data_IF_734989440142
#
_entry.id   IF_734989440142
#
_cell.length_a   1.000
_cell.length_b   1.000
_cell.length_c   1.000
_cell.angle_alpha   90.00
_cell.angle_beta   90.00
_cell.angle_gamma   90.00
#
_symmetry.space_group_name_H-M   'P 1'
#
loop_
_entity.id
_entity.type
_entity.pdbx_description
1 polymer ?
#
# COMPACT_ATOMS: atom_id res chain seq x y z
N UNK A 1 -9.70 6.38 15.16
CA UNK A 1 -10.18 5.03 15.67
C UNK A 1 -10.47 3.88 14.96
N UNK A 2 -11.27 3.94 14.34
CA UNK A 2 -12.29 3.18 13.00
C UNK A 2 -11.50 2.59 12.36
N UNK A 3 -10.87 3.13 11.58
CA UNK A 3 -9.68 2.60 10.45
C UNK A 3 -8.54 1.90 10.88
N UNK A 4 -8.02 2.56 11.96
CA UNK A 4 -7.25 1.58 12.57
C UNK A 4 -7.60 0.26 13.22
N UNK A 5 -8.90 -0.34 13.89
CA UNK A 5 -9.74 -1.36 14.07
C UNK A 5 -9.51 -2.23 12.80
N UNK A 6 -10.01 -1.12 11.67
CA UNK A 6 -10.56 -2.31 10.43
C UNK A 6 -9.26 -2.58 9.62
N UNK A 7 -7.94 -2.14 10.11
CA UNK A 7 -7.21 -2.33 9.50
C UNK A 7 -6.39 -3.92 10.09
N UNK A 8 -6.06 -3.43 11.35
CA UNK A 8 -6.13 -4.48 12.66
C UNK A 8 -6.67 -5.82 11.80
N UNK A 9 -7.93 -6.06 12.07
CA UNK A 9 -8.86 -6.57 11.76
C UNK A 9 -8.40 -7.46 10.49
N UNK A 10 -7.90 -6.94 9.21
CA UNK A 10 -8.03 -7.33 8.01
C UNK A 10 -6.86 -8.02 7.84
N UNK A 11 -5.32 -7.49 8.69
CA UNK A 11 -4.61 -7.69 8.92
C UNK A 11 -3.91 -8.80 9.47
N UNK A 12 -5.65 -8.93 10.39
CA UNK A 12 -5.14 -10.52 10.94
C UNK A 12 -5.77 -11.80 10.78
N UNK A 13 -6.64 -11.44 9.91
CA UNK A 13 -6.97 -12.53 8.74
C UNK A 13 -6.05 -13.44 7.82
N UNK A 14 -4.63 -13.12 7.90
CA UNK A 14 -3.95 -13.39 6.45
C UNK A 14 -3.09 -14.49 7.55
N UNK A 15 -2.73 -15.54 6.78
CA UNK A 15 -1.79 -16.57 7.62
C UNK A 15 -0.46 -15.71 7.64
N UNK A 16 -0.07 -14.54 7.04
CA UNK A 16 1.00 -14.86 6.43
C UNK A 16 2.13 -13.05 7.37
N UNK A 17 0.70 -12.87 8.13
CA UNK A 17 1.26 -11.78 9.15
C UNK A 17 1.69 -12.75 10.19
N UNK A 18 3.48 -12.57 10.76
CA UNK A 18 3.85 -12.67 11.99
C UNK A 18 3.82 -11.54 12.93
N UNK A 19 2.75 -11.02 13.91
CA UNK A 19 2.85 -10.29 15.12
C UNK A 19 4.38 -10.90 16.09
N UNK A 20 5.11 -9.25 15.41
CA UNK A 20 6.26 -9.23 16.92
C UNK A 20 5.75 -8.86 18.16
N UNK A 21 5.89 -9.47 19.15
CA UNK A 21 5.70 -9.33 20.57
C UNK A 21 6.42 -7.97 21.20
N UNK A 22 7.52 -7.66 20.80
CA UNK A 22 8.11 -6.35 20.92
C UNK A 22 9.03 -5.34 19.32
N UNK A 23 8.56 -4.34 19.33
CA UNK A 23 8.61 -3.89 18.11
C UNK A 23 9.66 -2.45 18.34
N UNK A 24 10.50 -2.76 19.42
CA UNK A 24 11.58 -2.15 20.05
C UNK A 24 13.08 -2.26 19.43
N UNK A 25 13.99 -1.90 20.44
CA UNK A 25 15.54 -1.75 19.64
C UNK A 25 15.93 -2.64 18.46
N UNK A 26 15.17 -3.88 18.41
CA UNK A 26 15.13 -5.25 17.17
C UNK A 26 14.71 -4.67 16.08
N UNK A 27 13.75 -3.43 16.26
CA UNK A 27 13.04 -2.82 14.84
C UNK A 27 14.17 -1.64 14.17
N UNK A 28 14.35 -0.61 15.06
CA UNK A 28 15.03 0.36 14.53
C UNK A 28 16.40 0.96 14.85
N UNK A 29 17.18 -0.29 15.22
CA UNK A 29 18.51 -0.28 15.30
C UNK A 29 19.57 -1.63 14.84
N UNK A 30 18.83 -2.79 14.68
CA UNK A 30 19.23 -4.11 14.28
C UNK A 30 19.43 -4.19 12.55
N UNK A 31 21.11 -4.39 11.97
CA UNK A 31 21.21 -4.81 10.94
C UNK A 31 20.50 -5.70 9.87
N UNK A 32 20.06 -6.94 11.72
CA UNK A 32 19.42 -8.05 11.24
C UNK A 32 18.02 -7.65 11.12
N UNK A 33 17.46 -6.51 11.35
CA UNK A 33 15.97 -5.85 10.94
C UNK A 33 15.65 -6.46 9.86
N UNK A 34 14.61 -7.41 9.83
CA UNK A 34 14.06 -7.67 8.25
C UNK A 34 13.63 -6.72 7.58
N UNK A 35 13.29 -5.70 8.34
CA UNK A 35 12.22 -4.18 8.04
C UNK A 35 13.31 -2.81 7.51
N UNK A 36 14.50 -2.84 7.95
CA UNK A 36 15.05 -2.00 7.50
C UNK A 36 16.23 -2.05 6.26
N UNK A 37 16.23 -4.08 6.30
CA UNK A 37 17.21 -4.18 5.56
C UNK A 37 17.12 -4.02 3.90
N UNK A 38 17.12 -3.18 3.59
CA UNK A 38 16.85 -3.17 1.96
C UNK A 38 16.89 -4.18 0.98
N UNK A 39 17.47 -5.06 1.62
CA UNK A 39 17.90 -6.32 0.73
C UNK A 39 17.08 -7.42 1.09
N UNK A 40 15.85 -7.29 2.12
CA UNK A 40 14.70 -7.88 2.20
C UNK A 40 13.22 -7.72 1.62
N UNK A 41 13.69 -6.73 0.83
CA UNK A 41 12.22 -6.27 -0.13
C UNK A 41 12.58 -6.74 -1.41
N UNK A 42 11.91 -7.85 -1.60
CA UNK A 42 11.90 -8.69 -2.58
C UNK A 42 10.65 -7.90 -3.57
N UNK A 43 11.04 -8.08 -4.93
CA UNK A 43 10.17 -7.31 -6.17
C UNK A 43 9.09 -8.91 -6.26
N UNK A 44 7.92 -8.93 -4.75
CA UNK A 44 7.05 -9.67 -5.73
C UNK A 44 5.79 -8.99 -5.66
N UNK A 45 4.81 -9.46 -6.77
CA UNK A 45 3.32 -8.78 -6.84
C UNK A 45 2.31 -9.13 -5.71
N UNK A 46 3.22 -10.40 -4.63
CA UNK A 46 1.73 -11.21 -3.62
C UNK A 46 0.78 -10.02 -3.26
N UNK A 47 1.31 -8.89 -2.95
CA UNK A 47 0.21 -7.96 -2.18
C UNK A 47 -1.24 -8.10 -3.50
N UNK A 48 -1.18 -7.87 -4.66
CA UNK A 48 -2.65 -8.10 -5.38
C UNK A 48 -3.55 -9.03 -5.03
N UNK A 49 -2.62 -10.34 -5.06
CA UNK A 49 -2.96 -11.81 -4.62
C UNK A 49 -3.55 -12.05 -3.53
N UNK A 50 -3.19 -11.06 -2.77
CA UNK A 50 -3.43 -11.29 -1.39
C UNK A 50 -4.77 -9.73 -0.69
N UNK A 51 -4.99 -9.38 -1.51
CA UNK A 51 -6.27 -7.99 -2.02
C UNK A 51 -6.80 -9.02 -2.33
N UNK A 52 -6.80 -9.56 -3.07
CA UNK A 52 -7.91 -10.33 -3.96
C UNK A 52 -8.52 -11.74 -3.20
N UNK A 53 -7.72 -12.19 -2.14
CA UNK A 53 -8.29 -13.04 -1.38
C UNK A 53 -8.92 -12.67 -0.18
N UNK A 54 -8.61 -11.48 0.12
CA UNK A 54 -9.51 -10.34 1.21
C UNK A 54 -11.07 -10.10 0.50
N UNK A 55 -10.66 -10.16 -0.64
CA UNK A 55 -11.86 -9.55 -1.45
C UNK A 55 -12.76 -10.29 -1.62
N UNK A 56 -12.62 -12.18 -1.67
CA UNK A 56 -13.02 -13.03 -1.95
C UNK A 56 -13.71 -13.38 -0.63
N UNK A 57 -12.69 -14.08 0.62
CA UNK A 57 -12.94 -14.72 1.69
C UNK A 57 -13.85 -13.76 2.68
N UNK A 58 -13.63 -12.17 2.37
CA UNK A 58 -14.22 -11.13 3.82
C UNK A 58 -15.88 -10.94 2.90
N UNK A 59 -16.64 -10.63 3.57
CA UNK A 59 -18.24 -10.32 3.38
C UNK A 59 -17.56 -8.51 4.03
N UNK A 60 -17.16 -7.69 3.65
CA UNK A 60 -16.57 -6.48 4.52
C UNK A 60 -17.78 -5.77 4.16
N UNK A 61 -18.71 -5.93 3.52
CA UNK A 61 -19.78 -4.60 2.94
C UNK A 61 -20.55 -4.96 4.38
N UNK A 62 -20.77 -6.04 4.77
CA UNK A 62 -22.16 -6.14 5.71
C UNK A 62 -21.26 -5.71 7.08
N UNK A 63 -20.18 -5.22 7.08
CA UNK A 63 -19.67 -4.87 8.76
C UNK A 63 -18.93 -3.37 8.58
N UNK A 64 -18.55 -3.05 7.62
CA UNK A 64 -17.93 -1.73 7.18
C UNK A 64 -18.19 -0.42 6.03
N UNK A 65 -18.72 0.68 6.03
CA UNK A 65 -19.21 1.27 4.87
C UNK A 65 -18.12 1.38 3.76
N UNK A 66 -18.66 1.04 2.44
CA UNK A 66 -18.31 1.48 1.00
C UNK A 66 -16.88 1.87 1.09
N UNK A 67 -17.01 3.50 1.58
CA UNK A 67 -15.94 4.22 1.43
C UNK A 67 -14.79 3.80 2.10
N UNK A 68 -14.87 3.16 3.37
CA UNK A 68 -13.33 2.28 4.07
C UNK A 68 -12.82 1.36 3.19
N UNK A 69 -14.13 0.47 2.96
CA UNK A 69 -13.15 -0.37 1.81
C UNK A 69 -12.34 0.11 0.89
N UNK A 70 -13.10 1.32 0.17
CA UNK A 70 -12.44 1.60 -1.76
C UNK A 70 -11.12 2.21 -0.80
N UNK A 71 -11.23 3.05 0.29
CA UNK A 71 -10.27 3.60 0.76
C UNK A 71 -9.12 3.02 1.26
N UNK A 72 -9.22 1.57 1.53
CA UNK A 72 -8.18 0.66 2.00
C UNK A 72 -7.48 -0.17 1.16
N UNK A 73 -8.42 -0.75 0.35
CA UNK A 73 -7.68 -0.95 -1.10
C UNK A 73 -7.11 0.16 -1.80
N UNK A 74 -7.28 1.29 -2.22
CA UNK A 74 -6.47 2.24 -2.47
C UNK A 74 -5.18 2.25 -2.12
N UNK A 75 -5.53 2.98 -0.69
CA UNK A 75 -4.07 2.96 0.11
C UNK A 75 -3.33 2.07 0.35
N UNK A 76 -4.12 0.26 0.47
CA UNK A 76 -2.53 -0.44 0.78
C UNK A 76 -2.30 -0.35 -0.56
N UNK A 77 -2.91 -0.43 -1.74
CA UNK A 77 -1.86 -0.29 -3.56
C UNK A 77 -1.04 0.75 -3.22
N UNK A 78 -1.16 2.23 -3.10
CA UNK A 78 -0.51 2.99 -2.89
C UNK A 78 0.68 3.12 -2.12
N UNK A 79 0.57 2.46 -0.83
CA UNK A 79 1.85 1.89 -0.04
C UNK A 79 2.81 0.94 -0.20
N UNK A 80 1.97 -0.25 -1.27
CA UNK A 80 2.89 -0.83 -2.03
C UNK A 80 3.63 -0.42 -3.02
N UNK A 81 3.01 0.46 -4.02
CA UNK A 81 3.58 1.45 -5.37
C UNK A 81 5.13 2.06 -4.43
N UNK A 82 4.41 3.03 -3.27
CA UNK A 82 5.96 3.54 -2.87
C UNK A 82 7.11 2.61 -2.45
N UNK A 83 6.75 1.46 -1.68
CA UNK A 83 7.94 0.51 -1.52
C UNK A 83 8.38 0.33 -2.67
N UNK A 84 7.65 -0.06 -3.74
CA UNK A 84 8.47 -0.47 -5.19
C UNK A 84 9.22 0.49 -5.83
N UNK A 85 9.18 1.96 -5.32
CA UNK A 85 9.84 3.30 -6.41
C UNK A 85 11.22 2.50 -6.03
N UNK A 86 11.74 2.23 -4.52
CA UNK A 86 12.92 2.05 -4.60
C UNK A 86 14.05 0.92 -4.88
N UNK A 87 13.32 -0.23 -5.04
CA UNK A 87 13.70 -1.24 -5.76
C UNK A 87 13.46 -1.40 -7.24
N UNK A 88 12.29 -1.29 -7.68
CA UNK A 88 12.11 -1.63 -9.56
C UNK A 88 12.73 -0.70 -10.14
N UNK A 89 13.40 -0.71 -11.36
CA UNK A 89 13.46 0.60 -12.46
C UNK A 89 12.03 0.81 -12.76
N UNK A 90 12.37 1.81 -13.39
CA UNK A 90 11.22 2.77 -13.57
C UNK A 90 10.26 2.03 -15.19
N UNK A 91 10.82 1.10 -15.56
CA UNK A 91 9.85 -0.21 -16.41
C UNK A 91 8.79 -0.79 -15.90
N UNK A 92 9.62 -1.71 -14.51
CA UNK A 92 8.86 -2.48 -14.09
C UNK A 92 8.28 -1.87 -13.18
N UNK A 93 8.36 -0.59 -12.47
CA UNK A 93 7.45 0.28 -11.85
C UNK A 93 6.19 0.62 -12.41
N UNK A 94 6.54 1.50 -13.91
CA UNK A 94 5.60 1.38 -14.38
C UNK A 94 4.20 0.38 -15.01
N UNK A 95 4.93 -1.44 -15.02
CA UNK A 95 4.18 -2.18 -14.91
C UNK A 95 3.45 -2.57 -13.81
N UNK A 96 4.30 -2.65 -12.54
CA UNK A 96 2.97 -2.49 -11.60
C UNK A 96 2.00 -1.75 -11.17
N UNK A 97 2.57 0.08 -11.52
CA UNK A 97 1.41 0.51 -11.64
C UNK A 97 0.22 0.45 -12.47
N UNK A 98 0.58 0.20 -13.63
CA UNK A 98 -0.73 -0.33 -14.34
C UNK A 98 -1.32 -1.73 -13.95
N UNK A 99 -0.53 -2.58 -13.30
CA UNK A 99 -1.19 -3.88 -12.55
C UNK A 99 -2.16 -3.31 -11.63
N UNK A 100 -1.47 -2.55 -10.72
CA UNK A 100 -2.22 -2.47 -9.59
C UNK A 100 -3.71 -1.33 -9.51
N UNK A 101 -3.22 -0.46 -10.31
CA UNK A 101 -4.91 0.36 -10.67
C UNK A 101 -5.33 -0.26 -11.58
N UNK A 102 -5.42 -0.86 -12.16
CA UNK A 102 -6.27 -2.05 -13.19
C UNK A 102 -6.86 -2.87 -12.40
N UNK A 103 -6.29 -3.44 -11.24
CA UNK A 103 -6.88 -4.38 -10.53
C UNK A 103 -7.74 -4.07 -9.23
N UNK A 104 -7.20 -2.44 -9.26
CA UNK A 104 -8.56 -1.64 -8.54
C UNK A 104 -10.10 -0.86 -9.33
N UNK A 105 -9.76 -0.98 -10.54
CA UNK A 105 -10.78 -0.58 -11.34
C UNK A 105 -12.00 -1.87 -11.51
N UNK A 106 -11.11 -3.19 -11.65
CA UNK A 106 -11.97 -4.74 -11.97
C UNK A 106 -12.58 -4.58 -10.48
N UNK A 107 -11.75 -4.71 -9.74
CA UNK A 107 -13.10 -4.32 -8.63
C UNK A 107 -13.69 -3.59 -8.02
N UNK A 108 -14.01 -2.26 -8.97
CA UNK A 108 -14.44 -0.84 -8.12
C UNK A 108 -14.18 -0.35 -7.12
N UNK A 109 -12.75 -0.18 -6.69
CA UNK A 109 -12.18 0.60 -5.63
C UNK A 109 -11.22 1.24 -6.02
N UNK A 110 -11.24 1.72 -7.44
CA UNK A 110 -10.48 3.22 -8.28
C UNK A 110 -10.84 4.60 -7.95
N UNK A 111 -12.10 4.40 -6.62
CA UNK A 111 -12.65 5.89 -6.49
C UNK A 111 -11.68 6.64 -5.00
N UNK A 112 -11.26 7.48 -5.41
CA UNK A 112 -11.14 8.24 -4.35
C UNK A 112 -12.02 8.95 -3.18
N UNK A 113 -12.32 8.52 -1.91
CA UNK A 113 -13.00 8.55 -0.77
C UNK A 113 -12.62 8.66 0.53
N UNK A 114 -11.86 9.71 0.67
CA UNK A 114 -11.28 10.13 1.98
C UNK A 114 -11.75 9.88 3.40
N UNK A 115 -11.02 9.06 3.97
CA UNK A 115 -11.37 8.72 5.62
C UNK A 115 -10.52 9.76 6.57
N UNK A 116 -11.56 10.56 7.22
CA UNK A 116 -11.11 11.69 7.87
C UNK A 116 -10.11 11.44 9.46
N UNK A 117 -10.76 10.15 9.32
CA UNK A 117 -9.31 9.63 10.71
C UNK A 117 -8.08 9.10 10.28
N UNK A 118 -7.80 9.07 9.04
CA UNK A 118 -6.14 9.01 8.52
C UNK A 118 -5.78 10.82 8.90
N UNK A 119 -4.14 10.18 8.86
CA UNK A 119 -2.94 11.25 8.79
C UNK A 119 -3.26 12.35 7.39
N UNK A 120 -3.30 13.58 7.80
CA UNK A 120 -3.04 14.52 6.53
C UNK A 120 -1.85 14.42 5.06
N UNK A 121 -0.69 13.62 5.79
CA UNK A 121 0.14 13.28 4.65
C UNK A 121 -0.40 11.89 4.33
N UNK A 122 -0.80 10.93 4.89
CA UNK A 122 -0.94 9.55 3.91
C UNK A 122 -1.77 10.01 2.83
N UNK A 123 -2.89 10.80 3.64
CA UNK A 123 -4.31 11.21 2.68
C UNK A 123 -3.79 11.92 1.58
N UNK A 124 -2.94 13.11 1.24
CA UNK A 124 -2.22 13.52 0.73
C UNK A 124 -1.40 12.36 -0.47
N UNK A 125 -0.62 11.87 0.01
CA UNK A 125 0.22 11.04 -0.84
C UNK A 125 -0.88 9.81 -1.48
N UNK A 126 -1.97 9.28 -0.77
CA UNK A 126 -3.33 8.80 -1.54
C UNK A 126 -3.75 9.37 -3.09
N UNK A 127 -4.00 10.55 -2.45
CA UNK A 127 -4.65 11.48 -3.51
C UNK A 127 -3.65 11.95 -4.66
N UNK A 128 -1.94 11.97 -4.38
CA UNK A 128 -1.46 12.56 -5.56
C UNK A 128 -1.34 11.20 -6.50
N UNK A 129 -1.07 10.01 -5.69
CA UNK A 129 -0.98 8.46 -6.68
C UNK A 129 -2.19 8.31 -7.30
N UNK A 130 -3.62 8.99 -6.79
CA UNK A 130 -5.04 8.72 -6.71
C UNK A 130 -4.83 9.82 -8.61
N UNK A 131 -5.06 10.83 -8.62
CA UNK A 131 -4.28 11.80 -9.56
C UNK A 131 -3.69 11.48 -10.81
N UNK A 132 -2.08 11.29 -10.29
CA UNK A 132 -1.25 10.67 -11.10
C UNK A 132 -1.94 9.64 -12.05
N UNK A 133 -2.57 8.78 -11.47
CA UNK A 133 -2.99 7.75 -12.21
C UNK A 133 -4.16 7.95 -13.01
N UNK A 134 -5.33 9.01 -12.85
CA UNK A 134 -6.28 9.74 -13.86
C UNK A 134 -5.67 10.51 -14.66
N UNK A 135 -4.83 10.97 -14.62
CA UNK A 135 -4.02 11.72 -15.82
C UNK A 135 -2.52 11.36 -16.20
N UNK A 136 -2.58 9.79 -16.30
CA UNK A 136 -1.38 9.24 -16.63
C UNK A 136 -0.32 9.14 -16.42
N UNK A 137 0.32 10.23 -15.60
CA UNK A 137 1.38 11.03 -14.84
C UNK A 137 2.29 9.77 -13.75
N UNK A 138 1.97 8.55 -14.35
CA UNK A 138 3.30 7.65 -13.63
C UNK A 138 4.58 7.65 -13.80
N UNK A 139 4.89 8.42 -14.58
CA UNK A 139 6.36 8.71 -14.93
C UNK A 139 7.05 9.83 -14.20
N UNK A 140 5.92 10.63 -13.88
CA UNK A 140 6.60 11.93 -13.29
C UNK A 140 6.55 11.60 -12.07
N UNK A 141 5.59 10.87 -11.22
CA UNK A 141 5.75 10.49 -9.95
C UNK A 141 6.89 9.56 -9.41
N UNK A 142 7.47 8.68 -10.57
CA UNK A 142 8.78 8.19 -10.48
C UNK A 142 10.01 8.59 -10.24
N UNK A 143 9.86 9.78 -11.24
CA UNK A 143 10.97 10.74 -11.18
C UNK A 143 10.85 11.70 -9.69
N UNK A 144 9.80 12.03 -9.15
CA UNK A 144 9.60 13.06 -7.77
C UNK A 144 10.09 11.98 -7.08
N UNK A 145 9.50 11.26 -6.91
CA UNK A 145 9.36 9.88 -5.20
C UNK A 145 10.77 9.30 -5.01
N UNK A 146 11.46 8.89 -6.39
CA UNK A 146 12.85 8.12 -6.11
C UNK A 146 13.92 8.73 -5.63
N UNK A 147 14.21 10.04 -5.63
CA UNK A 147 15.07 10.89 -4.74
C UNK A 147 14.84 11.74 -3.68
N UNK A 148 13.30 11.76 -3.30
CA UNK A 148 13.16 12.04 -2.44
C UNK A 148 12.96 10.90 -0.91
N UNK A 149 13.19 9.54 -1.38
CA UNK A 149 13.29 8.12 -0.77
C UNK A 149 15.14 7.94 -1.10
N UNK A 150 15.77 8.04 -1.78
CA UNK A 150 17.15 7.89 -2.12
C UNK A 150 17.83 9.35 -0.56
N UNK A 151 17.47 10.02 -0.31
CA UNK A 151 17.60 10.75 0.68
C UNK A 151 17.80 11.00 1.84
N UNK A 152 16.75 9.55 2.34
CA UNK A 152 16.49 8.82 3.74
C UNK A 152 17.34 7.54 3.97
N UNK A 153 18.40 7.39 3.01
CA UNK A 153 19.13 6.13 3.17
C UNK A 153 20.45 6.38 4.47
#
# INVERSE_FOLDING_TARGET
>A
MKMYIFNLTINSKTENIKIISYAGYNYCLNENSVTQNRKTLVVDNKILSLLNQIYNDLSLEKKYSNKMIQYFYLKTVVQFLLMQVNVCDKKTYLQLCHEAFNFLKYHGYNGYSPVKEEEFKIRFCVFAYWIANKMHLHGLLYSLVRPLHLQIG
#
